data_IF_554345441343
#
_entry.id   IF_554345441343
#
_cell.length_a   1.000
_cell.length_b   1.000
_cell.length_c   1.000
_cell.angle_alpha   90.00
_cell.angle_beta   90.00
_cell.angle_gamma   90.00
#
_symmetry.space_group_name_H-M   'P 1'
#
loop_
_entity.id
_entity.type
_entity.pdbx_description
1 polymer ?
#
# COMPACT_ATOMS: atom_id res chain seq x y z
N UNK A 1 0.90 7.11 7.89
CA UNK A 1 -0.17 7.25 8.20
C UNK A 1 -0.20 5.90 9.43
N UNK A 2 -1.39 6.23 10.10
CA UNK A 2 -2.33 4.94 10.62
C UNK A 2 -2.67 3.53 10.74
N UNK A 3 -1.96 2.73 10.82
CA UNK A 3 -2.15 1.30 10.83
C UNK A 3 -3.73 0.89 10.63
N UNK A 4 -4.80 1.60 11.49
CA UNK A 4 -6.00 1.23 11.45
C UNK A 4 -6.69 1.88 10.53
N UNK A 5 -6.30 2.99 9.57
CA UNK A 5 -6.89 3.57 8.55
C UNK A 5 -6.29 2.83 7.40
N UNK A 6 -5.99 1.73 7.47
CA UNK A 6 -6.10 0.81 6.28
C UNK A 6 -6.93 -0.46 6.31
N UNK A 7 -7.83 -0.15 4.78
CA UNK A 7 -8.40 -1.11 4.42
C UNK A 7 -7.76 -2.10 3.74
N UNK A 8 -8.01 -3.78 3.74
CA UNK A 8 -7.94 -4.50 2.87
C UNK A 8 -8.22 -4.71 1.83
N UNK A 9 -7.59 -5.13 0.60
CA UNK A 9 -8.07 -4.37 -0.57
C UNK A 9 -7.95 -3.11 -1.25
N UNK A 10 -7.85 -2.59 0.28
CA UNK A 10 -7.49 -0.55 -0.63
C UNK A 10 -6.58 -0.70 -1.44
N UNK A 11 -6.65 0.41 -2.26
CA UNK A 11 -5.54 0.80 -3.44
C UNK A 11 -4.59 2.13 -2.44
N UNK A 12 -3.03 2.43 -2.41
CA UNK A 12 -2.66 3.20 -1.73
C UNK A 12 -1.15 3.62 -2.27
N UNK A 13 -0.85 5.10 -1.93
CA UNK A 13 0.18 5.46 -2.87
C UNK A 13 1.41 5.13 -1.73
N UNK A 14 2.06 4.09 -1.97
CA UNK A 14 3.90 4.09 -1.08
C UNK A 14 4.83 4.89 -1.59
N UNK A 15 5.52 5.33 -0.82
CA UNK A 15 6.66 5.47 -1.14
C UNK A 15 7.79 4.52 -0.74
N UNK A 16 8.33 4.32 -2.21
CA UNK A 16 9.41 3.27 -2.55
C UNK A 16 10.81 3.75 -2.71
N UNK A 17 11.76 4.12 -1.89
CA UNK A 17 13.26 4.86 -2.03
C UNK A 17 12.55 6.13 -2.44
N UNK A 18 12.94 6.52 -3.71
CA UNK A 18 12.62 8.01 -4.01
C UNK A 18 11.18 7.81 -5.27
N UNK A 19 10.74 6.72 -5.07
CA UNK A 19 9.61 6.65 -5.84
C UNK A 19 8.34 6.28 -5.13
N UNK A 20 7.00 7.27 -5.81
CA UNK A 20 5.67 6.81 -5.46
C UNK A 20 5.02 5.78 -6.11
N UNK A 21 4.66 4.57 -5.65
CA UNK A 21 3.93 3.81 -6.27
C UNK A 21 2.55 3.03 -5.78
N UNK A 22 1.80 2.81 -6.67
CA UNK A 22 0.59 2.31 -6.38
C UNK A 22 0.38 0.84 -5.94
N UNK A 23 0.27 0.50 -4.52
CA UNK A 23 -0.34 -0.74 -4.15
C UNK A 23 -1.60 -0.78 -3.95
N UNK A 24 -1.90 -2.63 -3.72
CA UNK A 24 -3.25 -2.96 -3.27
C UNK A 24 -2.89 -3.57 -2.15
N UNK A 25 -3.42 -3.71 -0.69
CA UNK A 25 -2.88 -4.04 0.22
C UNK A 25 -4.00 -5.34 0.29
N UNK A 26 -3.85 -6.24 0.46
CA UNK A 26 -3.95 -7.58 0.45
C UNK A 26 -4.43 -8.23 1.62
N UNK A 27 -3.50 -8.28 2.99
CA UNK A 27 -3.57 -8.61 4.27
C UNK A 27 -2.38 -8.22 4.86
N UNK A 28 -2.91 -8.51 6.36
CA UNK A 28 -1.84 -7.90 7.38
C UNK A 28 -0.86 -8.98 7.02
N UNK A 29 0.65 -8.30 7.79
CA UNK A 29 2.03 -9.04 7.34
C UNK A 29 1.76 -10.19 8.65
N UNK A 30 1.80 -11.24 7.92
CA UNK A 30 1.86 -12.35 9.39
C UNK A 30 3.12 -12.55 9.90
N UNK A 31 4.47 -11.85 9.56
CA UNK A 31 5.76 -12.44 10.18
C UNK A 31 6.12 -12.33 11.80
N UNK A 32 4.79 -11.49 12.42
CA UNK A 32 4.74 -11.04 13.44
C UNK A 32 5.46 -9.73 13.87
N UNK A 33 6.42 -8.96 12.93
CA UNK A 33 7.14 -7.87 12.36
C UNK A 33 6.12 -6.29 12.73
N UNK A 34 4.62 -6.81 12.08
CA UNK A 34 3.87 -5.81 11.51
C UNK A 34 4.27 -5.37 10.43
N UNK A 35 2.96 -4.59 9.63
CA UNK A 35 3.44 -3.90 8.27
C UNK A 35 2.07 -4.69 7.65
N UNK A 36 1.77 -5.23 6.35
CA UNK A 36 0.74 -5.02 5.69
C UNK A 36 2.18 -5.69 4.09
N UNK A 37 1.13 -6.69 3.63
CA UNK A 37 1.27 -7.35 2.35
C UNK A 37 0.67 -6.80 1.41
N UNK A 38 1.10 -6.57 0.09
CA UNK A 38 0.51 -5.70 -0.79
C UNK A 38 0.99 -6.01 -2.20
N UNK A 39 0.32 -5.93 -3.67
CA UNK A 39 0.68 -6.02 -4.59
C UNK A 39 0.61 -4.45 -5.89
N UNK A 40 2.10 -4.50 -6.40
CA UNK A 40 1.68 -2.96 -7.08
C UNK A 40 0.70 -3.57 -8.06
N UNK A 41 -0.09 -2.09 -8.61
CA UNK A 41 -0.30 -1.83 -9.11
C UNK A 41 -0.13 -1.33 -11.06
N UNK A 42 0.83 -1.34 -11.17
CA UNK A 42 1.68 -1.45 -12.47
C UNK A 42 2.45 -2.38 -12.81
N UNK A 43 2.43 -3.60 -12.01
CA UNK A 43 3.22 -4.23 -12.96
C UNK A 43 2.99 -6.10 -11.81
N UNK A 44 1.81 -5.94 -10.86
CA UNK A 44 1.11 -7.26 -10.26
C UNK A 44 2.18 -7.59 -9.16
N UNK A 45 3.40 -7.19 -9.23
CA UNK A 45 4.55 -7.29 -8.05
C UNK A 45 4.01 -7.52 -7.04
N UNK A 46 3.99 -8.99 -6.07
CA UNK A 46 4.39 -8.99 -4.41
C UNK A 46 5.15 -8.22 -3.75
N UNK A 47 4.47 -7.34 -2.94
CA UNK A 47 5.39 -6.24 -2.30
C UNK A 47 5.27 -6.44 -1.23
N UNK A 48 5.96 -6.14 0.30
CA UNK A 48 6.07 -5.86 1.56
C UNK A 48 6.40 -4.94 2.14
N UNK A 49 5.13 -4.13 3.25
CA UNK A 49 5.12 -2.91 3.52
C UNK A 49 5.66 -3.41 5.05
N UNK A 50 6.67 -3.02 5.09
CA UNK A 50 6.91 -3.23 6.61
C UNK A 50 6.51 -2.23 7.71
N UNK A 51 6.10 -1.01 7.21
CA UNK A 51 5.85 -0.38 8.27
C UNK A 51 4.46 0.81 7.08
N UNK A 52 3.53 1.20 8.11
CA UNK A 52 2.16 2.19 7.64
C UNK A 52 3.15 3.75 7.43
N UNK A 53 4.31 4.16 8.04
CA UNK A 53 4.92 5.46 7.66
C UNK A 53 5.14 5.33 5.78
N UNK A 54 4.92 4.58 5.18
CA UNK A 54 5.73 4.44 3.93
C UNK A 54 4.34 4.75 2.95
N UNK A 55 3.42 4.39 3.89
CA UNK A 55 2.46 4.78 2.94
C UNK A 55 1.95 6.31 2.83
N UNK A 56 1.92 6.97 2.44
CA UNK A 56 1.50 8.65 1.90
C UNK A 56 0.30 8.96 2.38
N UNK A 57 -0.68 7.81 1.39
CA UNK A 57 -2.33 8.35 1.60
C UNK A 57 -2.98 7.43 0.74
N UNK A 58 -4.30 7.36 1.12
CA UNK A 58 -5.53 6.52 0.11
C UNK A 58 -5.28 6.59 -1.22
N UNK A 59 -4.83 6.07 -2.37
CA UNK A 59 -4.96 6.05 -3.77
C UNK A 59 -6.48 6.07 -4.22
N UNK A 60 -7.29 6.76 -4.56
CA UNK A 60 -8.59 6.47 -5.39
C UNK A 60 -8.35 6.26 -6.67
N UNK A 61 -8.36 5.19 -7.33
CA UNK A 61 -8.05 4.78 -9.14
C UNK A 61 -9.80 5.62 -9.41
N UNK A 62 -10.97 5.83 -9.17
CA UNK A 62 -12.09 6.80 -9.83
C UNK A 62 -11.72 8.08 -9.86
N UNK A 63 -10.58 8.77 -8.67
CA UNK A 63 -10.65 9.83 -8.95
C UNK A 63 -9.42 10.33 -9.66
N UNK A 64 -9.53 9.41 -10.65
CA UNK A 64 -8.41 10.11 -12.01
C UNK A 64 -9.37 10.47 -12.97
N UNK A 65 -9.80 11.95 -12.83
CA UNK A 65 -10.73 12.33 -13.44
C UNK A 65 -9.78 12.52 -14.56
N UNK A 66 -10.62 12.48 -15.52
CA UNK A 66 -10.02 12.75 -16.82
C UNK A 66 -10.21 13.85 -17.68
#
# INVERSE_FOLDING_TARGET
>A
MKEQNIELGGFYDIKIGNRITVVRIMQPAQDGKGGFDAITVAGDKDIRIRSADRIVRRYNPSKKKR
#
